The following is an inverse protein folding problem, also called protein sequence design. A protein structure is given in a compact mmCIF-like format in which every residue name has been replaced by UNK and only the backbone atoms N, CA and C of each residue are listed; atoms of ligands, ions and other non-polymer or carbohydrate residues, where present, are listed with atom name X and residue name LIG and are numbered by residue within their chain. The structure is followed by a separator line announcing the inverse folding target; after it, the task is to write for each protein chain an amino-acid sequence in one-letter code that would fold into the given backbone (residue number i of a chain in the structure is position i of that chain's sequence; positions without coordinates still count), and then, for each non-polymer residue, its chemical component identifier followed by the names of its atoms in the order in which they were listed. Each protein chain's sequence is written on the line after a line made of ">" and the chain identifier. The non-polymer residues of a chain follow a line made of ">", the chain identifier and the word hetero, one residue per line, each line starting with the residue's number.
data_IF_930428322602
#
_entry.id   IF_930428322602
#
_cell.length_a   1.000
_cell.length_b   1.000
_cell.length_c   1.000
_cell.angle_alpha   90.00
_cell.angle_beta   90.00
_cell.angle_gamma   90.00
#
_symmetry.space_group_name_H-M   'P 1'
#
loop_
_entity.id
_entity.type
_entity.pdbx_description
1 polymer ?
#
# COMPACT_ATOMS: atom_id res chain seq x y z
N UNK A 1 -1.79 -28.17 -29.95
CA UNK A 1 -2.25 -28.92 -28.32
C UNK A 1 -2.57 -28.06 -27.15
N UNK A 2 -3.58 -27.01 -26.76
CA UNK A 2 -3.16 -26.60 -25.81
C UNK A 2 -3.32 -27.54 -25.09
N UNK A 3 -1.98 -27.62 -24.17
CA UNK A 3 -2.20 -28.20 -22.84
C UNK A 3 -3.28 -28.23 -22.08
N UNK A 4 -4.19 -29.48 -21.26
CA UNK A 4 -4.86 -29.69 -20.50
C UNK A 4 -4.57 -28.85 -19.22
N UNK A 5 -3.28 -28.25 -18.88
CA UNK A 5 -2.81 -27.90 -17.71
C UNK A 5 -3.34 -26.34 -18.00
N UNK A 6 -2.26 -25.68 -19.17
CA UNK A 6 -2.96 -24.30 -19.72
C UNK A 6 -4.62 -23.98 -19.78
N UNK A 7 -5.61 -25.15 -19.78
CA UNK A 7 -6.48 -25.17 -19.63
C UNK A 7 -7.18 -24.95 -18.50
N UNK A 8 -6.97 -25.71 -17.62
CA UNK A 8 -7.00 -25.97 -16.11
C UNK A 8 -5.97 -24.44 -15.71
N UNK A 9 -4.94 -23.90 -15.86
CA UNK A 9 -4.62 -22.68 -15.52
C UNK A 9 -5.57 -21.01 -15.75
N UNK A 10 -6.50 -21.27 -17.14
CA UNK A 10 -7.66 -20.33 -16.84
C UNK A 10 -8.32 -20.05 -16.39
N UNK A 11 -8.84 -21.46 -16.44
CA UNK A 11 -9.96 -21.79 -14.60
C UNK A 11 -9.52 -21.22 -13.27
N UNK A 12 -8.49 -21.22 -13.12
CA UNK A 12 -7.30 -20.46 -11.75
C UNK A 12 -7.22 -19.15 -11.48
N UNK A 13 -8.18 -18.10 -11.97
CA UNK A 13 -8.69 -17.16 -11.62
C UNK A 13 -9.91 -17.57 -10.18
N UNK A 14 -9.44 -18.59 -9.45
CA UNK A 14 -9.98 -19.32 -8.22
C UNK A 14 -10.20 -18.64 -7.08
N UNK A 15 -10.95 -18.60 -6.51
CA UNK A 15 -11.30 -18.01 -5.59
C UNK A 15 -10.65 -18.11 -4.19
N UNK A 16 -9.64 -19.09 -4.39
CA UNK A 16 -8.09 -19.75 -3.83
C UNK A 16 -7.27 -17.77 -3.89
N UNK A 17 -7.28 -17.81 -5.08
CA UNK A 17 -5.85 -16.33 -5.28
C UNK A 17 -6.28 -15.59 -4.88
N UNK A 18 -7.92 -14.78 -4.86
CA UNK A 18 -8.23 -13.71 -4.27
C UNK A 18 -8.20 -13.70 -2.99
N UNK A 19 -8.31 -14.84 -2.08
CA UNK A 19 -8.19 -15.35 -0.83
C UNK A 19 -6.85 -15.08 -0.12
N UNK A 20 -5.52 -15.89 -0.83
CA UNK A 20 -4.04 -15.48 -0.73
C UNK A 20 -4.28 -13.78 -0.68
N UNK A 21 -4.29 -13.71 -1.69
CA UNK A 21 -3.88 -11.64 -2.16
C UNK A 21 -4.63 -10.84 -0.94
N UNK A 22 -5.86 -11.44 -0.23
CA UNK A 22 -6.34 -10.65 0.19
C UNK A 22 -5.63 -10.57 1.83
N UNK A 23 -5.33 -11.90 2.43
CA UNK A 23 -5.01 -12.25 3.28
C UNK A 23 -3.50 -11.37 3.46
N UNK A 24 -2.52 -11.89 2.49
CA UNK A 24 -1.22 -11.64 2.12
C UNK A 24 -1.40 -9.58 2.48
N UNK A 25 -1.87 -8.97 1.68
CA UNK A 25 -2.04 -7.64 1.40
C UNK A 25 -2.40 -7.01 3.06
N UNK A 26 -3.57 -8.03 3.42
CA UNK A 26 -4.66 -7.36 4.85
C UNK A 26 -3.24 -7.41 5.99
N UNK A 27 -2.37 -8.81 6.09
CA UNK A 27 -1.62 -9.11 7.60
C UNK A 27 -0.61 -7.89 7.37
N UNK A 28 0.25 -7.66 6.01
CA UNK A 28 0.96 -6.90 5.70
C UNK A 28 0.61 -5.05 6.29
N UNK A 29 -0.54 -4.84 6.10
CA UNK A 29 -0.99 -3.54 6.13
C UNK A 29 -1.46 -3.23 7.90
N UNK A 30 -1.62 -4.54 8.36
CA UNK A 30 -2.19 -4.80 9.80
C UNK A 30 -0.97 -4.70 10.64
N UNK A 31 0.41 -5.43 10.28
CA UNK A 31 0.97 -5.43 11.03
C UNK A 31 2.33 -4.12 10.89
N UNK A 32 2.19 -3.36 9.40
CA UNK A 32 2.68 -1.64 9.59
C UNK A 32 1.91 -0.78 10.62
N UNK A 33 0.43 -1.16 10.43
CA UNK A 33 -0.30 -0.16 11.32
C UNK A 33 -0.31 -0.19 12.38
N UNK A 34 -0.15 -1.61 13.23
CA UNK A 34 0.46 -2.00 14.64
C UNK A 34 1.72 -1.28 15.21
N UNK A 35 2.51 -1.01 14.22
CA UNK A 35 4.06 -1.11 14.55
C UNK A 35 4.16 0.86 14.38
N UNK A 36 3.78 0.90 13.24
CA UNK A 36 3.74 2.37 12.66
C UNK A 36 2.87 3.01 12.49
N UNK A 37 1.47 2.79 13.34
CA UNK A 37 0.24 3.58 13.30
C UNK A 37 0.50 4.67 14.40
N UNK A 38 1.32 4.64 15.60
CA UNK A 38 1.05 5.57 16.47
C UNK A 38 1.68 6.55 16.15
N UNK A 39 3.26 6.66 15.65
CA UNK A 39 4.66 7.07 15.10
C UNK A 39 4.06 8.46 13.99
N UNK A 40 3.41 7.50 13.17
CA UNK A 40 2.77 8.64 11.89
C UNK A 40 1.29 8.22 10.91
N UNK A 41 0.82 7.76 11.69
CA UNK A 41 -0.88 7.16 11.32
C UNK A 41 -0.76 6.16 9.91
N UNK A 42 0.13 5.79 9.69
CA UNK A 42 0.61 4.94 8.85
C UNK A 42 0.25 5.24 7.35
N UNK A 43 1.15 6.46 7.08
CA UNK A 43 0.68 7.02 5.95
C UNK A 43 1.81 6.69 4.74
N UNK A 44 1.09 5.34 4.40
CA UNK A 44 2.19 4.64 2.88
C UNK A 44 1.68 4.43 2.23
N UNK A 45 0.36 5.08 1.89
CA UNK A 45 -0.42 5.46 0.37
C UNK A 45 -0.77 7.39 0.17
N UNK A 46 -0.30 8.00 -0.74
CA UNK A 46 0.11 8.99 -1.10
C UNK A 46 -1.40 9.36 -1.20
N UNK A 47 -2.35 8.53 -2.50
CA UNK A 47 -3.73 8.93 -2.38
C UNK A 47 -4.93 8.75 -0.66
N UNK A 48 -4.31 7.66 -0.16
CA UNK A 48 -4.82 7.47 1.40
C UNK A 48 -4.70 8.59 2.34
N UNK A 49 -3.88 9.60 1.95
CA UNK A 49 -3.48 10.87 2.77
C UNK A 49 -3.90 11.98 2.21
N UNK A 50 -3.60 12.68 0.94
CA UNK A 50 -3.65 13.82 -0.12
C UNK A 50 -5.28 14.09 -0.34
N UNK A 51 -5.89 13.12 -0.99
CA UNK A 51 -7.37 12.97 -0.88
C UNK A 51 -8.55 13.57 0.34
N UNK A 52 -8.43 12.73 1.46
CA UNK A 52 -8.63 13.50 2.33
C UNK A 52 -8.49 14.48 2.69
N UNK A 53 -7.08 14.76 2.91
CA UNK A 53 -6.63 16.11 2.96
C UNK A 53 -7.36 17.53 2.37
N UNK A 54 -7.12 17.36 1.13
CA UNK A 54 -7.70 18.06 -0.04
C UNK A 54 -9.03 18.42 0.42
N UNK A 55 -9.95 16.91 0.82
CA UNK A 55 -11.21 17.37 1.23
C UNK A 55 -11.53 18.26 2.36
N UNK A 56 -10.49 17.66 3.42
CA UNK A 56 -11.03 18.32 4.98
C UNK A 56 -10.63 19.65 4.64
N UNK A 57 -9.37 20.43 3.58
CA UNK A 57 -9.37 21.47 3.68
C UNK A 57 -10.93 22.63 3.06
N UNK A 58 -11.34 21.59 1.97
CA UNK A 58 -12.21 22.36 1.03
C UNK A 58 -13.62 22.41 2.09
N UNK A 59 -13.64 21.47 2.66
CA UNK A 59 -15.20 21.43 3.42
C UNK A 59 -15.29 22.12 4.67
N UNK A 60 -16.35 22.88 4.96
CA UNK A 60 -16.92 23.89 6.06
C UNK A 60 -17.07 22.89 7.04
N UNK A 61 -16.08 22.24 7.52
CA UNK A 61 -16.26 21.14 9.15
C UNK A 61 -16.62 22.43 10.61
N UNK A 62 -17.43 22.12 10.95
CA UNK A 62 -17.40 23.14 12.41
C UNK A 62 -16.68 22.06 13.06
N UNK A 63 -15.56 23.66 13.98
CA UNK A 63 -14.71 23.33 14.82
C UNK A 63 -13.46 22.47 14.55
N UNK A 64 -13.54 22.46 12.93
CA UNK A 64 -12.15 21.77 12.49
C UNK A 64 -10.60 22.15 12.60
N UNK A 65 -9.45 21.04 13.01
CA UNK A 65 -8.31 22.16 12.95
C UNK A 65 -7.32 22.43 11.64
N UNK A 66 -6.37 22.44 11.86
CA UNK A 66 -5.71 22.78 10.77
C UNK A 66 -5.55 21.56 9.77
N UNK A 67 -5.03 21.65 8.31
CA UNK A 67 -5.02 20.50 7.47
C UNK A 67 -3.99 20.02 7.50
N UNK A 68 -2.95 20.51 8.40
CA UNK A 68 -1.20 20.24 8.62
C UNK A 68 -0.77 19.93 7.15
N UNK A 69 -0.84 21.36 6.05
CA UNK A 69 0.38 21.31 5.32
C UNK A 69 1.69 21.00 5.14
N UNK A 70 1.86 21.40 6.43
CA UNK A 70 3.75 21.09 6.73
C UNK A 70 3.60 19.59 6.82
N UNK A 71 2.92 18.66 7.16
CA UNK A 71 3.80 17.31 6.78
C UNK A 71 3.16 16.38 5.49
N UNK A 72 2.03 17.50 4.79
CA UNK A 72 1.55 17.14 4.13
C UNK A 72 2.15 15.95 3.11
N UNK A 73 3.97 16.94 2.53
CA UNK A 73 4.84 15.81 1.56
C UNK A 73 5.29 14.98 2.10
N UNK A 74 4.84 14.36 3.26
CA UNK A 74 5.73 13.09 4.18
C UNK A 74 4.88 12.26 3.58
N UNK A 75 3.74 11.89 3.83
CA UNK A 75 3.11 10.99 3.13
C UNK A 75 2.77 10.47 1.19
N UNK A 76 3.81 11.70 0.63
CA UNK A 76 3.84 11.20 -0.59
C UNK A 76 5.20 10.90 -0.60
N UNK A 77 6.23 11.76 -0.38
CA UNK A 77 7.71 11.66 -1.04
C UNK A 77 8.30 9.86 -0.39
N UNK A 78 7.80 10.17 1.09
CA UNK A 78 8.11 9.12 2.18
C UNK A 78 7.69 7.59 1.61
N UNK A 79 6.03 7.51 0.93
CA UNK A 79 5.88 6.31 0.51
C UNK A 79 6.42 5.57 -1.33
N UNK A 80 6.60 7.13 -1.83
CA UNK A 80 7.95 6.82 -3.04
C UNK A 80 8.86 6.23 -3.41
N UNK A 81 9.70 6.92 -2.08
CA UNK A 81 11.20 6.45 -1.92
C UNK A 81 11.29 5.10 -0.70
N UNK A 82 10.12 5.12 0.03
CA UNK A 82 10.07 3.51 0.66
C UNK A 82 10.04 2.76 -0.10
N UNK A 83 8.51 2.67 -1.18
CA UNK A 83 8.61 1.71 -2.05
C UNK A 83 9.81 1.31 -2.77
N UNK A 84 10.24 2.21 -3.58
CA UNK A 84 11.34 1.92 -4.55
C UNK A 84 12.25 1.33 -4.04
N UNK A 85 13.01 2.28 -3.05
CA UNK A 85 14.03 1.27 -2.09
C UNK A 85 13.76 0.25 -1.74
N UNK A 86 12.18 -0.60 -1.16
CA UNK A 86 11.98 -1.87 -1.11
C UNK A 86 12.01 -3.06 -2.19
N UNK A 87 11.60 -2.32 -3.27
CA UNK A 87 12.05 -2.74 -4.58
C UNK A 87 13.36 -3.15 -5.27
N UNK A 88 14.15 -1.69 -5.15
CA UNK A 88 15.61 -2.28 -5.33
C UNK A 88 16.28 -3.34 -4.34
N UNK A 89 15.47 -3.60 -2.83
CA UNK A 89 16.87 -3.94 -2.26
C UNK A 89 16.48 -5.78 -2.63
N UNK A 90 15.08 -5.69 -2.42
CA UNK A 90 14.23 -7.28 -2.90
C UNK A 90 14.80 -7.57 -4.46
N UNK A 91 15.47 -6.76 -5.67
CA UNK A 91 15.77 -6.90 -6.88
C UNK A 91 17.34 -7.63 -6.43
N UNK A 92 18.01 -7.14 -5.75
CA UNK A 92 19.20 -7.46 -5.26
C UNK A 92 19.27 -8.50 -4.67
N UNK A 93 18.71 -8.74 -3.43
CA UNK A 93 18.53 -9.86 -2.89
C UNK A 93 18.47 -10.91 -4.05
N UNK A 94 17.34 -11.34 -4.66
CA UNK A 94 17.03 -12.11 -5.34
C UNK A 94 17.73 -12.50 -6.88
N UNK A 95 18.73 -11.77 -7.06
CA UNK A 95 20.06 -11.39 -7.90
C UNK A 95 20.96 -12.04 -7.12
N UNK A 96 21.20 -12.02 -5.98
CA UNK A 96 21.93 -12.92 -5.50
C UNK A 96 22.19 -14.06 -5.31
N UNK A 97 20.25 -14.48 -4.79
CA UNK A 97 20.62 -15.89 -4.30
C UNK A 97 20.05 -16.60 -5.97
N UNK A 98 19.54 -16.18 -7.41
CA UNK A 98 19.82 -17.00 -8.36
C UNK A 98 21.07 -16.42 -9.35
#
# INVERSE_FOLDING_TARGET
>A
MVSINSVMSIRVFDLSYFIKLIIQITVLVLTIHFSLGPTTGYAINPARDFGPRIVHALLPIPNKGDSDWGYAWIPVLGPIVGGTAGALIYQMLLNHFL
#
